data_IF_995339848427
#
_entry.id   IF_995339848427
#
_cell.length_a   1.000
_cell.length_b   1.000
_cell.length_c   1.000
_cell.angle_alpha   90.00
_cell.angle_beta   90.00
_cell.angle_gamma   90.00
#
_symmetry.space_group_name_H-M   'P 1'
#
loop_
_entity.id
_entity.type
_entity.pdbx_description
1 polymer ?
#
# COMPACT_ATOMS: atom_id res chain seq x y z
N UNK A 1 -8.97 17.35 30.53
CA UNK A 1 -8.19 16.62 29.41
C UNK A 1 -7.72 18.00 28.28
N UNK A 2 -6.41 18.00 27.84
CA UNK A 2 -6.13 18.96 26.31
C UNK A 2 -7.26 18.63 25.73
N UNK A 3 -7.86 19.28 24.67
CA UNK A 3 -8.71 18.55 24.06
C UNK A 3 -7.98 18.17 22.65
N UNK A 4 -7.12 17.24 22.45
CA UNK A 4 -6.17 16.65 21.43
C UNK A 4 -6.34 15.90 20.35
N UNK A 5 -5.79 15.30 19.32
CA UNK A 5 -7.21 14.46 18.33
C UNK A 5 -6.50 13.42 19.16
N UNK A 6 -5.57 13.46 19.39
CA UNK A 6 -4.85 11.55 20.23
C UNK A 6 -5.93 11.43 21.16
N UNK A 7 -5.98 12.52 22.48
CA UNK A 7 -7.48 12.30 23.27
C UNK A 7 -8.58 11.69 22.85
N UNK A 8 -9.23 12.78 21.77
CA UNK A 8 -9.99 11.77 20.84
C UNK A 8 -10.09 10.97 20.60
N UNK A 9 -9.21 10.54 19.82
CA UNK A 9 -9.16 8.64 19.42
C UNK A 9 -8.77 7.98 20.52
N UNK A 10 -8.35 8.29 21.48
CA UNK A 10 -8.32 7.31 22.65
C UNK A 10 -9.86 7.18 23.33
N UNK A 11 -10.33 7.99 23.46
CA UNK A 11 -12.14 7.87 23.94
C UNK A 11 -13.09 7.36 23.05
N UNK A 12 -12.22 7.70 21.94
CA UNK A 12 -13.14 7.20 20.54
C UNK A 12 -13.40 5.12 20.54
N UNK A 13 -11.73 4.90 20.75
CA UNK A 13 -11.59 3.52 20.88
C UNK A 13 -11.90 2.76 22.35
N UNK A 14 -11.81 3.71 23.50
CA UNK A 14 -12.41 3.09 24.75
C UNK A 14 -14.30 3.13 24.53
N UNK A 15 -14.10 3.23 23.37
CA UNK A 15 -16.52 3.26 23.33
C UNK A 15 -16.78 4.33 24.40
N UNK A 16 -15.94 5.52 24.74
CA UNK A 16 -16.68 6.40 25.82
C UNK A 16 -17.41 7.62 25.22
N UNK A 17 -17.14 7.57 23.92
CA UNK A 17 -18.33 8.36 22.85
C UNK A 17 -18.87 7.35 21.87
N UNK A 18 -20.26 6.75 21.91
CA UNK A 18 -21.36 6.43 20.91
C UNK A 18 -22.09 7.16 19.81
N UNK A 19 -21.77 6.67 18.79
CA UNK A 19 -22.74 7.49 18.23
C UNK A 19 -24.36 7.48 18.36
N UNK A 20 -25.12 8.28 17.92
CA UNK A 20 -26.44 8.04 18.15
C UNK A 20 -26.99 7.44 17.20
N UNK A 21 -27.73 6.36 17.41
CA UNK A 21 -28.19 5.26 16.18
C UNK A 21 -29.57 5.47 16.18
N UNK A 22 -29.84 6.03 17.08
CA UNK A 22 -31.80 6.07 16.83
C UNK A 22 -31.95 7.23 15.36
N UNK A 23 -32.52 6.63 14.92
CA UNK A 23 -33.78 7.19 13.73
C UNK A 23 -34.30 8.33 14.51
N UNK A 24 -33.74 9.02 14.53
CA UNK A 24 -34.60 10.48 15.17
C UNK A 24 -34.86 10.98 13.81
N UNK A 25 -36.13 10.27 14.26
CA UNK A 25 -37.00 11.39 12.67
C UNK A 25 -36.56 12.54 12.30
N UNK A 26 -35.80 13.17 11.17
CA UNK A 26 -35.33 14.18 10.38
C UNK A 26 -36.23 14.46 10.29
N UNK A 27 -37.56 14.98 10.90
CA UNK A 27 -38.38 15.80 9.98
C UNK A 27 -38.72 17.25 10.43
N UNK A 28 -37.27 17.19 11.15
CA UNK A 28 -37.41 19.34 10.80
C UNK A 28 -35.98 19.60 11.46
N UNK A 29 -34.83 18.72 10.81
CA UNK A 29 -32.94 19.48 10.84
C UNK A 29 -33.22 20.25 9.80
N UNK A 30 -33.33 21.67 10.20
CA UNK A 30 -32.91 22.79 9.46
C UNK A 30 -31.46 22.94 9.02
N UNK A 31 -31.05 22.37 7.59
CA UNK A 31 -29.88 22.47 7.84
C UNK A 31 -29.15 23.82 8.10
N UNK A 32 -28.48 23.36 9.28
CA UNK A 32 -27.42 24.03 10.11
C UNK A 32 -26.18 24.09 9.23
N UNK A 33 -26.05 25.29 8.14
CA UNK A 33 -25.11 25.52 7.44
C UNK A 33 -24.05 26.00 8.18
N UNK A 34 -22.95 25.26 9.07
CA UNK A 34 -21.62 25.65 9.92
C UNK A 34 -20.44 25.99 9.21
N UNK A 35 -20.47 27.01 9.51
CA UNK A 35 -18.67 27.59 8.77
C UNK A 35 -17.91 26.96 9.18
N UNK A 36 -16.86 26.36 9.02
CA UNK A 36 -15.62 25.90 10.14
C UNK A 36 -14.65 26.83 8.86
N UNK A 37 -14.15 27.47 9.97
CA UNK A 37 -13.15 28.23 9.52
C UNK A 37 -11.29 27.36 9.97
N UNK A 38 -11.00 27.43 8.82
CA UNK A 38 -10.08 27.09 8.65
C UNK A 38 -8.45 28.02 8.71
N UNK A 39 -7.28 27.57 9.39
CA UNK A 39 -6.16 28.26 9.03
C UNK A 39 -5.75 28.55 7.40
N UNK A 40 -5.16 29.45 6.92
CA UNK A 40 -4.58 29.52 5.28
C UNK A 40 -3.96 27.98 5.32
N UNK A 41 -3.18 27.70 5.81
CA UNK A 41 -2.38 26.81 5.58
C UNK A 41 -2.98 25.08 5.60
N UNK A 42 -4.22 24.90 6.98
CA UNK A 42 -5.25 24.21 6.36
C UNK A 42 -6.10 23.89 5.48
N UNK A 43 -6.19 25.15 5.41
CA UNK A 43 -7.16 26.04 3.85
C UNK A 43 -6.74 25.02 2.37
N UNK A 44 -4.76 25.18 2.39
CA UNK A 44 -4.38 25.15 1.15
C UNK A 44 -3.94 23.49 1.23
N UNK A 45 -4.25 22.94 2.26
CA UNK A 45 -3.66 21.49 2.16
C UNK A 45 -5.43 20.90 1.60
N UNK A 46 -6.29 21.28 2.41
CA UNK A 46 -7.96 20.60 1.83
C UNK A 46 -7.67 20.74 0.67
N UNK A 47 -7.39 22.38 -0.22
CA UNK A 47 -7.77 22.47 -1.18
C UNK A 47 -7.19 21.29 -2.23
N UNK A 48 -5.65 20.94 -1.78
CA UNK A 48 -4.67 20.14 -2.84
C UNK A 48 -5.35 18.59 -2.66
N UNK A 49 -5.72 18.47 -1.55
CA UNK A 49 -6.30 16.35 -1.46
C UNK A 49 -7.78 16.81 -1.83
N UNK A 50 -8.57 17.96 -2.08
CA UNK A 50 -10.17 17.84 -3.14
C UNK A 50 -9.49 17.74 -4.68
N UNK A 51 -8.97 18.52 -4.73
CA UNK A 51 -7.97 18.63 -6.09
C UNK A 51 -7.86 17.12 -6.80
N UNK A 52 -6.84 16.45 -5.64
CA UNK A 52 -6.62 15.46 -6.05
C UNK A 52 -7.29 14.50 -6.10
N UNK A 53 -8.25 14.33 -5.15
CA UNK A 53 -9.59 13.15 -5.21
C UNK A 53 -10.68 13.93 -6.31
N UNK A 54 -10.46 15.04 -7.16
CA UNK A 54 -11.61 15.18 -7.68
C UNK A 54 -13.43 15.75 -7.21
N UNK A 55 -12.82 15.77 -5.93
CA UNK A 55 -14.37 15.97 -5.17
C UNK A 55 -14.17 18.06 -4.30
N UNK A 56 -15.35 18.01 -4.41
CA UNK A 56 -15.26 19.51 -3.67
C UNK A 56 -14.69 19.13 -2.27
N UNK A 57 -14.34 20.40 -1.34
CA UNK A 57 -13.63 20.91 -0.08
C UNK A 57 -14.55 19.93 1.06
N UNK A 58 -16.11 20.32 0.54
CA UNK A 58 -17.18 19.96 1.79
C UNK A 58 -17.41 18.98 1.76
N UNK A 59 -17.18 18.22 0.29
CA UNK A 59 -17.29 17.05 -0.11
C UNK A 59 -16.21 15.68 1.16
N UNK A 60 -15.19 16.48 0.79
CA UNK A 60 -13.97 16.22 1.27
C UNK A 60 -14.23 16.11 3.14
N UNK A 61 -14.91 17.25 3.50
CA UNK A 61 -15.42 17.50 5.13
C UNK A 61 -16.15 16.13 5.59
N UNK A 62 -17.17 16.03 4.57
CA UNK A 62 -18.38 15.11 4.77
C UNK A 62 -17.53 13.60 4.63
N UNK A 63 -16.47 13.26 4.34
CA UNK A 63 -15.67 11.67 3.97
C UNK A 63 -14.97 11.66 5.12
N UNK A 64 -14.50 12.71 5.84
CA UNK A 64 -13.69 13.12 7.14
C UNK A 64 -14.38 12.44 7.85
N UNK A 65 -15.27 12.94 8.35
CA UNK A 65 -16.40 13.25 9.41
C UNK A 65 -17.11 11.88 9.45
N UNK A 66 -17.75 11.42 8.62
CA UNK A 66 -18.30 9.87 8.12
C UNK A 66 -17.09 8.61 8.55
N UNK A 67 -15.74 9.02 7.98
CA UNK A 67 -15.20 7.87 8.00
C UNK A 67 -15.01 8.32 9.67
N UNK A 68 -14.66 9.14 10.76
CA UNK A 68 -14.69 9.21 11.90
C UNK A 68 -15.74 8.47 12.86
N UNK A 69 -17.07 8.89 12.37
CA UNK A 69 -18.18 7.95 12.62
C UNK A 69 -17.95 6.39 12.11
N UNK A 70 -17.78 5.74 11.40
CA UNK A 70 -18.08 4.44 10.87
C UNK A 70 -16.74 4.19 11.85
N UNK A 71 -15.67 4.27 11.82
CA UNK A 71 -14.89 3.69 12.67
C UNK A 71 -15.20 3.58 14.56
N UNK A 72 -16.05 4.20 14.88
CA UNK A 72 -16.37 4.38 16.10
C UNK A 72 -18.02 3.30 15.82
N UNK A 73 -18.29 3.15 14.78
CA UNK A 73 -19.49 2.13 14.97
C UNK A 73 -19.53 1.34 15.13
N UNK A 74 -18.22 0.54 13.92
CA UNK A 74 -17.27 -0.13 13.88
C UNK A 74 -18.57 -1.54 13.09
N UNK A 75 -19.51 -1.13 13.05
CA UNK A 75 -20.47 -2.46 12.64
C UNK A 75 -20.27 -2.98 11.11
N UNK A 76 -21.35 -3.95 10.56
CA UNK A 76 -20.92 -5.11 9.40
C UNK A 76 -21.29 -4.08 8.28
N UNK A 77 -21.93 -3.33 8.04
CA UNK A 77 -22.23 -2.23 6.99
C UNK A 77 -20.62 -1.36 6.66
N UNK A 78 -20.12 -0.56 7.93
CA UNK A 78 -18.81 -0.07 7.10
C UNK A 78 -17.91 -1.09 7.46
N UNK A 79 -17.48 -2.40 7.31
CA UNK A 79 -16.62 -3.26 7.22
C UNK A 79 -16.84 -4.13 5.74
N UNK A 80 -18.00 -4.11 5.57
CA UNK A 80 -18.41 -4.10 4.25
C UNK A 80 -17.73 -2.95 3.05
N UNK A 81 -18.12 -1.18 3.57
CA UNK A 81 -17.84 -0.27 2.84
C UNK A 81 -15.93 -1.05 2.58
N UNK A 82 -15.37 -0.30 3.88
CA UNK A 82 -13.95 -0.41 4.19
C UNK A 82 -13.22 -2.17 3.27
N UNK A 83 -13.95 -3.30 2.73
CA UNK A 83 -13.71 -4.73 1.76
C UNK A 83 -13.66 -3.84 0.42
N UNK A 84 -14.53 -3.85 0.38
CA UNK A 84 -14.91 -3.01 -1.34
C UNK A 84 -13.54 -1.75 -1.68
N UNK A 85 -13.90 -0.62 -0.77
CA UNK A 85 -12.47 0.72 -0.96
C UNK A 85 -11.01 -0.25 -0.93
N UNK A 86 -10.69 -0.86 0.21
CA UNK A 86 -9.74 -1.80 0.22
C UNK A 86 -9.88 -2.78 -1.65
N UNK A 87 -10.14 -3.12 -1.81
CA UNK A 87 -10.30 -4.39 -2.92
C UNK A 87 -10.07 -3.49 -4.44
N UNK A 88 -10.84 -2.25 -4.31
CA UNK A 88 -10.83 -0.96 -5.88
C UNK A 88 -9.51 -0.33 -5.36
N UNK A 89 -8.90 -0.07 -4.23
CA UNK A 89 -7.31 0.50 -4.35
C UNK A 89 -6.22 -0.78 -4.47
N UNK A 90 -6.32 -1.43 -4.22
CA UNK A 90 -5.58 -2.48 -4.63
C UNK A 90 -5.42 -2.90 -6.08
N UNK A 91 -6.55 -3.09 -6.78
CA UNK A 91 -6.48 -3.35 -8.06
C UNK A 91 -6.05 -1.75 -9.07
N UNK A 92 -6.63 -0.83 -8.48
CA UNK A 92 -6.16 0.95 -9.01
C UNK A 92 -4.48 1.19 -8.68
N UNK A 93 -4.07 0.35 -7.71
CA UNK A 93 -2.75 0.99 -7.67
C UNK A 93 -2.21 -0.44 -8.32
N UNK A 94 -2.35 -0.85 -8.75
CA UNK A 94 -1.60 -1.76 -9.45
C UNK A 94 -1.67 -1.93 -10.93
N UNK A 95 -2.39 -0.96 -11.64
CA UNK A 95 -2.64 0.05 -12.75
C UNK A 95 -3.23 -1.08 -13.43
N UNK A 96 -4.08 -1.81 -12.97
CA UNK A 96 -5.12 -2.48 -13.88
C UNK A 96 -6.11 -2.17 -14.20
N UNK A 97 -6.42 -1.87 -15.59
CA UNK A 97 -7.82 -1.28 -16.42
C UNK A 97 -8.84 -2.54 -15.77
N UNK A 98 -9.88 -1.83 -16.37
CA UNK A 98 -11.50 -2.54 -15.78
C UNK A 98 -11.35 -4.12 -16.87
N UNK A 99 -10.95 -4.05 -17.88
CA UNK A 99 -10.22 -5.21 -18.59
C UNK A 99 -10.00 -6.05 -17.85
N UNK A 100 -8.71 -5.85 -17.73
CA UNK A 100 -7.67 -6.56 -17.07
C UNK A 100 -8.00 -6.93 -15.76
N UNK A 101 -9.27 -6.04 -15.06
CA UNK A 101 -9.19 -6.93 -13.70
C UNK A 101 -10.72 -7.64 -14.47
N UNK A 102 -11.51 -7.48 -15.16
CA UNK A 102 -12.27 -8.69 -15.50
C UNK A 102 -11.83 -9.84 -15.88
N UNK A 103 -10.73 -9.83 -16.28
CA UNK A 103 -9.90 -10.72 -16.77
C UNK A 103 -9.14 -11.76 -15.84
N UNK A 104 -8.65 -11.24 -15.10
CA UNK A 104 -7.87 -11.49 -13.81
C UNK A 104 -8.39 -12.31 -13.10
N UNK A 105 -10.22 -11.98 -12.61
CA UNK A 105 -11.03 -12.42 -12.09
C UNK A 105 -12.04 -12.90 -12.47
N UNK A 106 -12.02 -13.09 -13.80
CA UNK A 106 -12.80 -14.30 -14.57
C UNK A 106 -12.77 -15.54 -13.87
N UNK A 107 -12.25 -16.57 -13.49
CA UNK A 107 -12.66 -17.49 -13.10
C UNK A 107 -13.19 -17.63 -11.65
N UNK A 108 -13.33 -16.88 -10.53
CA UNK A 108 -14.06 -16.05 -9.91
C UNK A 108 -15.66 -15.03 -9.84
N UNK A 109 -15.99 -15.31 -11.14
CA UNK A 109 -17.65 -15.18 -11.39
C UNK A 109 -17.21 -13.47 -11.79
N UNK A 110 -16.27 -12.81 -11.76
CA UNK A 110 -16.31 -11.48 -12.18
C UNK A 110 -16.29 -11.52 -13.40
N UNK A 111 -17.20 -10.19 -13.75
CA UNK A 111 -17.31 -9.06 -15.17
C UNK A 111 -17.54 -8.18 -15.33
N UNK A 112 -17.18 -7.09 -16.55
CA UNK A 112 -17.03 -6.03 -15.95
C UNK A 112 -18.39 -5.14 -15.24
N UNK A 113 -19.79 -5.96 -16.08
CA UNK A 113 -20.73 -5.38 -15.39
C UNK A 113 -20.90 -6.07 -13.24
N UNK A 114 -20.59 -6.79 -13.30
CA UNK A 114 -20.26 -6.96 -11.91
C UNK A 114 -19.22 -5.98 -11.16
N UNK A 115 -18.05 -5.87 -11.82
CA UNK A 115 -17.65 -4.34 -11.51
C UNK A 115 -17.93 -3.35 -10.50
N UNK A 116 -19.00 -3.06 -12.10
CA UNK A 116 -19.46 -1.45 -11.82
C UNK A 116 -20.81 -1.42 -10.83
N UNK A 117 -20.37 -2.76 -10.07
CA UNK A 117 -21.56 -2.51 -8.85
C UNK A 117 -21.51 -3.04 -7.63
N UNK A 118 -21.05 -2.28 -6.64
CA UNK A 118 -20.24 -2.50 -5.65
C UNK A 118 -21.12 -3.90 -4.87
N UNK A 119 -22.73 -3.83 -4.81
CA UNK A 119 -22.89 -5.31 -4.50
C UNK A 119 -22.45 -6.64 -5.18
N UNK A 120 -22.89 -6.51 -6.08
CA UNK A 120 -22.50 -7.64 -6.77
C UNK A 120 -21.20 -7.61 -6.48
N UNK A 121 -20.32 -6.76 -6.85
CA UNK A 121 -18.77 -7.14 -6.13
C UNK A 121 -18.56 -7.93 -5.10
N UNK A 122 -19.28 -7.19 -4.02
CA UNK A 122 -19.15 -7.60 -2.30
C UNK A 122 -19.58 -8.95 -2.11
N UNK A 123 -21.10 -9.76 -2.98
CA UNK A 123 -21.24 -10.98 -3.40
C UNK A 123 -20.39 -11.88 -3.80
N UNK A 124 -19.26 -11.66 -4.06
CA UNK A 124 -18.10 -12.13 -5.02
C UNK A 124 -17.07 -12.50 -4.08
N UNK A 125 -16.58 -11.20 -2.94
CA UNK A 125 -15.70 -11.44 -1.88
C UNK A 125 -15.02 -12.17 -1.05
N UNK A 126 -15.43 -13.70 -1.41
CA UNK A 126 -14.89 -14.36 -0.27
C UNK A 126 -13.65 -14.67 -0.29
N UNK A 127 -13.53 -15.61 0.88
CA UNK A 127 -12.27 -15.75 1.76
C UNK A 127 -11.57 -16.35 0.72
N UNK A 128 -11.34 -16.98 -0.30
CA UNK A 128 -10.41 -17.95 -0.77
C UNK A 128 -10.58 -17.22 -1.65
N UNK A 129 -11.05 -16.01 -2.50
CA UNK A 129 -10.58 -14.87 -3.74
C UNK A 129 -9.48 -14.08 -2.87
N UNK A 130 -10.29 -13.34 -1.36
CA UNK A 130 -9.10 -12.45 -0.21
C UNK A 130 -7.99 -12.95 -0.44
N UNK A 131 -8.04 -14.51 0.14
CA UNK A 131 -6.50 -15.20 0.47
C UNK A 131 -5.95 -14.63 -1.20
N UNK A 132 -6.18 -15.40 -2.45
CA UNK A 132 -6.25 -15.27 -3.58
C UNK A 132 -4.88 -14.10 -3.93
N UNK A 133 -5.94 -12.75 -3.29
CA UNK A 133 -5.30 -11.47 -3.95
C UNK A 133 -4.39 -11.42 -3.20
N UNK A 134 -4.47 -11.65 -1.89
CA UNK A 134 -3.13 -11.02 -0.63
C UNK A 134 -2.01 -11.99 -1.43
N UNK A 135 -1.96 -13.39 -2.34
CA UNK A 135 -1.30 -13.89 -2.20
C UNK A 135 -0.70 -13.05 -3.57
N UNK A 136 -1.59 -12.87 -4.24
CA UNK A 136 -0.77 -12.42 -5.43
C UNK A 136 -0.31 -11.24 -5.48
N UNK A 137 -0.63 -10.06 -4.60
CA UNK A 137 -0.29 -8.75 -4.03
C UNK A 137 0.54 -8.55 -2.81
N UNK A 138 0.91 -9.67 -2.31
CA UNK A 138 1.56 -9.70 -1.15
C UNK A 138 1.13 -8.77 -0.18
N UNK A 139 -0.12 -8.83 -0.19
CA UNK A 139 -0.25 -7.86 1.34
C UNK A 139 -1.25 -8.97 2.08
N UNK A 140 -1.76 -8.22 3.48
CA UNK A 140 -2.39 -9.14 4.58
C UNK A 140 -3.48 -9.27 4.33
N UNK A 141 -3.94 -10.25 4.37
CA UNK A 141 -6.04 -10.78 4.08
C UNK A 141 -6.46 -10.27 4.53
N UNK A 142 -6.27 -9.75 6.60
CA UNK A 142 -6.93 -9.27 7.42
C UNK A 142 -7.08 -7.69 6.85
N UNK A 143 -5.92 -7.03 6.36
CA UNK A 143 -6.15 -5.67 5.75
C UNK A 143 -7.52 -5.96 4.90
N UNK A 144 -7.29 -7.15 3.84
CA UNK A 144 -8.28 -6.70 2.85
C UNK A 144 -10.22 -6.83 3.50
N UNK A 145 -9.84 -7.59 4.66
CA UNK A 145 -11.05 -7.51 5.60
C UNK A 145 -11.60 -6.60 5.95
N UNK A 146 -11.20 -5.35 6.35
CA UNK A 146 -11.09 -4.46 7.33
C UNK A 146 -10.75 -4.48 8.62
N UNK A 147 -10.05 -5.84 8.84
CA UNK A 147 -9.41 -6.53 10.51
C UNK A 147 -8.22 -5.55 10.60
N UNK A 148 -7.30 -5.48 9.84
CA UNK A 148 -5.89 -5.16 9.90
C UNK A 148 -5.88 -3.54 9.79
N UNK A 149 -5.33 -2.58 10.23
CA UNK A 149 -4.90 -1.27 9.37
C UNK A 149 -3.62 -1.26 8.56
N UNK A 150 -3.02 -2.77 8.61
CA UNK A 150 -1.81 -2.45 7.80
C UNK A 150 -1.70 -3.38 6.15
N UNK A 151 -1.70 -3.15 5.69
CA UNK A 151 -1.49 -3.88 4.01
C UNK A 151 -0.08 -4.90 4.07
N UNK A 152 0.70 -4.04 4.84
CA UNK A 152 1.88 -5.14 4.47
C UNK A 152 1.95 -5.47 6.55
N UNK A 153 2.41 -6.92 6.98
CA UNK A 153 2.84 -6.87 7.47
C UNK A 153 4.56 -6.69 8.06
N UNK A 154 5.06 -5.91 8.72
CA UNK A 154 6.40 -5.73 8.91
C UNK A 154 6.96 -6.24 9.74
N UNK A 155 6.44 -6.91 10.91
CA UNK A 155 7.12 -8.05 11.95
C UNK A 155 7.40 -7.20 12.74
N UNK A 156 6.97 -5.85 12.90
CA UNK A 156 6.88 -4.50 14.21
C UNK A 156 8.05 -4.34 14.15
N UNK A 157 8.51 -3.26 15.27
CA UNK A 157 9.13 -2.13 15.12
C UNK A 157 10.59 -3.03 15.59
N UNK A 158 10.83 -4.28 16.56
CA UNK A 158 11.77 -5.11 16.45
C UNK A 158 12.05 -5.63 15.33
N UNK A 159 11.59 -6.01 14.04
CA UNK A 159 12.01 -7.03 13.23
C UNK A 159 13.34 -6.31 12.93
N UNK A 160 14.17 -7.41 12.41
CA UNK A 160 15.69 -7.04 11.57
C UNK A 160 15.31 -6.85 10.48
N UNK A 161 15.64 -5.69 10.05
CA UNK A 161 15.45 -6.00 8.53
C UNK A 161 16.84 -6.68 7.95
N UNK A 162 17.46 -7.12 8.28
CA UNK A 162 19.11 -7.44 7.73
C UNK A 162 18.57 -9.10 7.16
N UNK A 163 17.59 -9.57 8.47
CA UNK A 163 16.99 -11.03 8.75
C UNK A 163 16.22 -10.69 7.65
N UNK A 164 15.42 -10.23 7.33
CA UNK A 164 14.58 -9.99 5.98
C UNK A 164 15.14 -10.00 4.75
N UNK A 165 16.28 -9.18 4.37
CA UNK A 165 17.11 -9.04 3.59
C UNK A 165 17.46 -9.84 3.04
N UNK A 166 17.92 -10.98 3.78
CA UNK A 166 18.92 -12.34 3.47
C UNK A 166 17.61 -13.53 2.86
N UNK A 167 16.33 -12.99 3.23
CA UNK A 167 15.14 -14.11 2.48
C UNK A 167 15.04 -14.15 1.17
N UNK A 168 15.65 -12.62 0.48
CA UNK A 168 15.46 -12.33 -1.28
C UNK A 168 16.05 -13.16 -1.81
N UNK A 169 17.25 -13.83 -1.45
CA UNK A 169 17.97 -14.21 -2.19
C UNK A 169 17.45 -15.73 -2.70
N UNK A 170 16.54 -16.30 -1.57
CA UNK A 170 15.64 -17.30 -2.16
C UNK A 170 14.33 -17.41 -2.38
N UNK A 171 13.98 -16.21 -2.27
CA UNK A 171 12.29 -15.93 -2.73
C UNK A 171 12.64 -15.67 -4.27
N UNK A 172 14.01 -14.85 -4.61
CA UNK A 172 13.88 -14.88 -6.50
C UNK A 172 14.10 -16.10 -7.00
N UNK A 173 14.45 -16.90 -6.39
CA UNK A 173 15.02 -18.38 -6.72
C UNK A 173 13.65 -18.82 -6.89
N UNK A 174 12.51 -18.61 -6.23
CA UNK A 174 11.22 -19.35 -6.06
C UNK A 174 10.13 -18.60 -7.16
N UNK A 175 10.97 -17.39 -7.93
CA UNK A 175 9.88 -16.68 -8.53
C UNK A 175 9.24 -17.44 -9.71
N UNK A 176 7.97 -17.31 -10.10
CA UNK A 176 7.44 -17.87 -11.44
C UNK A 176 7.93 -17.55 -12.71
N UNK A 177 7.40 -18.09 -13.76
CA UNK A 177 8.55 -17.48 -15.07
C UNK A 177 7.62 -16.20 -15.22
N UNK A 178 8.37 -15.48 -15.96
CA UNK A 178 8.18 -13.59 -15.61
C UNK A 178 8.24 -13.36 -17.40
N UNK A 179 7.78 -12.56 -17.59
CA UNK A 179 8.03 -11.58 -18.96
C UNK A 179 9.29 -10.67 -19.04
N UNK A 180 9.79 -11.02 -18.07
CA UNK A 180 11.37 -9.70 -17.83
C UNK A 180 12.17 -9.84 -16.49
N UNK A 181 13.13 -9.32 -16.57
CA UNK A 181 13.38 -9.20 -15.06
C UNK A 181 12.65 -8.67 -14.09
N UNK A 182 13.32 -9.55 -13.13
CA UNK A 182 12.69 -9.12 -11.33
C UNK A 182 13.74 -8.07 -11.26
N UNK A 183 12.92 -7.05 -10.15
CA UNK A 183 13.63 -5.50 -10.18
C UNK A 183 13.88 -5.62 -8.40
N UNK A 184 15.24 -5.62 -8.16
CA UNK A 184 15.73 -5.24 -6.62
C UNK A 184 16.10 -3.43 -6.61
N UNK A 185 15.11 -3.45 -5.59
CA UNK A 185 14.62 -1.69 -5.89
C UNK A 185 15.35 -1.87 -4.38
N UNK A 186 15.97 -0.85 -4.06
CA UNK A 186 16.58 -0.14 -2.68
C UNK A 186 15.98 1.03 -3.02
N UNK A 187 15.57 1.82 -1.48
CA UNK A 187 14.78 2.78 -1.74
C UNK A 187 15.56 3.47 -0.16
N UNK A 188 15.17 4.94 -0.72
CA UNK A 188 16.23 5.50 0.75
C UNK A 188 15.20 6.77 0.80
N UNK A 189 15.61 7.75 1.75
CA UNK A 189 15.04 9.18 1.88
C UNK A 189 16.70 9.97 2.42
N UNK A 190 16.71 11.07 1.68
CA UNK A 190 17.90 11.87 1.90
C UNK A 190 17.40 13.49 2.40
N UNK A 191 17.58 14.12 3.23
CA UNK A 191 17.33 15.38 3.82
C UNK A 191 18.66 15.96 3.62
N UNK A 192 18.83 16.95 2.61
CA UNK A 192 19.88 17.91 2.31
C UNK A 192 20.61 16.80 1.96
N UNK A 193 22.11 17.46 2.41
CA UNK A 193 23.66 17.03 1.73
C UNK A 193 23.86 15.66 2.74
N UNK A 194 22.77 14.89 3.99
CA UNK A 194 23.28 13.97 5.04
C UNK A 194 23.28 12.67 3.75
N UNK A 195 24.26 12.04 4.41
CA UNK A 195 24.21 10.58 4.21
C UNK A 195 22.87 9.94 4.37
N UNK A 196 23.07 8.81 3.32
CA UNK A 196 21.35 8.05 3.37
C UNK A 196 22.07 6.67 4.39
N UNK A 197 21.26 6.77 5.99
CA UNK A 197 21.35 6.25 6.70
C UNK A 197 20.22 4.67 6.40
N UNK A 198 19.31 4.95 6.08
CA UNK A 198 18.17 4.06 5.97
C UNK A 198 17.73 3.14 4.73
N UNK A 199 18.28 2.56 4.64
CA UNK A 199 17.46 1.92 3.02
C UNK A 199 16.58 0.85 3.29
N UNK A 200 15.87 1.10 2.47
CA UNK A 200 14.18 0.33 2.57
C UNK A 200 14.84 -0.79 1.34
N UNK A 201 14.55 -2.40 0.91
CA UNK A 201 14.45 -3.24 -0.09
C UNK A 201 13.13 -3.71 -0.35
N UNK A 202 12.86 -3.53 -1.48
CA UNK A 202 11.42 -4.13 -2.37
C UNK A 202 12.49 -5.08 -3.39
N UNK A 203 11.24 -5.82 -3.62
CA UNK A 203 11.46 -6.90 -4.70
C UNK A 203 9.78 -6.80 -5.61
N UNK A 204 10.44 -6.26 -6.83
CA UNK A 204 9.39 -6.40 -7.96
C UNK A 204 9.29 -7.16 -9.51
N UNK A 205 8.35 -7.64 -9.00
CA UNK A 205 8.20 -8.77 -10.32
C UNK A 205 6.78 -9.07 -11.28
N UNK A 206 6.41 -9.50 -12.39
CA UNK A 206 5.29 -9.38 -13.12
C UNK A 206 4.84 -10.94 -13.26
N UNK A 207 4.07 -11.02 -12.45
CA UNK A 207 3.26 -12.90 -13.07
C UNK A 207 2.44 -12.31 -13.85
N UNK A 208 1.95 -13.59 -14.86
CA UNK A 208 1.10 -13.58 -15.60
C UNK A 208 -0.35 -15.05 -14.85
N UNK A 209 -1.34 -14.24 -14.67
CA UNK A 209 -2.68 -14.90 -14.23
C UNK A 209 -3.73 -14.72 -15.50
N UNK A 210 -3.89 -15.62 -15.92
CA UNK A 210 -5.56 -15.72 -17.18
C UNK A 210 -4.90 -14.45 -18.18
N UNK A 211 -3.28 -14.70 -18.35
CA UNK A 211 -3.05 -13.57 -19.48
C UNK A 211 -2.98 -12.04 -19.32
N UNK A 212 -3.07 -11.71 -17.66
CA UNK A 212 -3.17 -10.33 -17.34
C UNK A 212 -1.50 -10.15 -16.54
N UNK A 213 -0.94 -9.53 -17.32
CA UNK A 213 0.64 -9.36 -16.49
C UNK A 213 0.35 -8.31 -15.34
N UNK A 214 0.27 -8.73 -14.03
CA UNK A 214 0.11 -8.73 -12.70
C UNK A 214 1.54 -7.97 -12.00
N UNK A 215 1.57 -6.47 -11.62
CA UNK A 215 2.78 -6.69 -10.77
C UNK A 215 2.92 -6.72 -9.48
N UNK A 216 3.73 -7.95 -9.05
CA UNK A 216 3.70 -8.18 -7.59
C UNK A 216 4.95 -7.17 -6.88
N UNK A 217 4.73 -6.59 -5.52
CA UNK A 217 6.21 -6.08 -4.90
C UNK A 217 6.34 -6.71 -3.35
N UNK A 218 7.05 -7.09 -2.92
CA UNK A 218 7.56 -7.58 -1.62
C UNK A 218 8.64 -6.67 -0.88
N UNK A 219 7.61 -6.32 0.17
CA UNK A 219 8.56 -5.21 0.82
C UNK A 219 9.44 -6.34 1.85
N UNK A 220 10.89 -6.07 2.24
CA UNK A 220 11.73 -6.83 2.92
C UNK A 220 12.15 -5.62 4.41
N UNK A 221 11.26 -4.87 4.01
CA UNK A 221 12.00 -3.66 5.59
C UNK A 221 12.90 -3.03 5.05
N UNK A 222 13.23 -1.82 6.13
CA UNK A 222 14.15 -0.78 5.99
C UNK A 222 15.41 -1.55 6.89
N UNK A 223 16.53 -1.17 6.59
CA UNK A 223 18.02 -1.46 7.42
C UNK A 223 18.93 -0.67 7.43
N UNK A 224 19.36 0.10 8.27
CA UNK A 224 20.59 0.82 8.80
C UNK A 224 21.83 0.44 7.87
N UNK A 225 22.49 1.45 6.91
CA UNK A 225 23.47 1.06 7.00
C UNK A 225 24.62 1.10 7.34
N UNK A 226 24.42 1.45 8.56
CA UNK A 226 25.54 1.55 9.60
C UNK A 226 25.51 -0.36 10.61
N UNK A 227 24.47 -0.61 9.92
CA UNK A 227 24.14 -1.92 10.80
C UNK A 227 25.09 -3.11 10.83
N UNK A 228 25.89 -3.78 11.71
CA UNK A 228 26.49 -5.04 11.09
C UNK A 228 26.30 -6.01 10.39
N UNK A 229 26.92 -6.51 9.34
CA UNK A 229 26.56 -7.28 8.58
C UNK A 229 26.03 -6.98 7.13
N UNK A 230 25.15 -5.73 7.02
CA UNK A 230 24.39 -4.82 6.02
C UNK A 230 25.56 -5.34 4.49
N UNK A 231 26.63 -4.60 5.09
CA UNK A 231 27.49 -4.67 3.51
C UNK A 231 27.82 -6.22 3.20
N UNK A 232 27.53 -7.32 3.92
CA UNK A 232 27.46 -8.36 3.34
C UNK A 232 26.71 -8.89 2.80
N UNK A 233 25.72 -8.50 3.41
CA UNK A 233 24.11 -9.15 2.47
C UNK A 233 23.99 -8.15 1.25
N UNK A 234 24.62 -6.81 1.75
CA UNK A 234 24.22 -6.42 -0.01
C UNK A 234 25.37 -6.77 -1.13
N UNK A 235 26.47 -7.06 -0.76
CA UNK A 235 27.80 -7.81 -1.64
C UNK A 235 26.83 -9.14 -2.45
N UNK A 236 26.22 -9.63 -1.83
CA UNK A 236 25.58 -11.29 -1.57
C UNK A 236 24.52 -10.64 -3.04
N UNK A 237 23.39 -10.00 -2.17
CA UNK A 237 22.13 -9.13 -3.34
C UNK A 237 22.74 -8.94 -4.68
N UNK A 238 23.96 -7.72 -4.36
CA UNK A 238 24.26 -7.53 -5.65
C UNK A 238 24.93 -8.82 -6.75
N UNK A 239 25.22 -9.93 -6.05
CA UNK A 239 25.86 -10.98 -6.70
C UNK A 239 24.77 -11.59 -7.85
N UNK A 240 23.81 -11.28 -7.26
CA UNK A 240 22.49 -12.04 -7.80
C UNK A 240 21.70 -11.22 -9.10
N UNK A 241 22.28 -9.73 -9.54
CA UNK A 241 22.07 -9.06 -10.32
C UNK A 241 22.97 -9.28 -11.67
N UNK A 242 22.10 -9.70 -12.56
CA UNK A 242 22.50 -10.11 -14.46
C UNK A 242 22.14 -9.11 -15.43
N UNK A 243 21.73 -8.22 -15.30
CA UNK A 243 21.29 -7.43 -15.89
C UNK A 243 21.32 -5.71 -15.24
N UNK A 244 21.62 -4.61 -16.55
CA UNK A 244 22.03 -3.70 -15.81
C UNK A 244 20.55 -2.47 -15.82
N UNK A 245 20.78 -1.34 -14.96
CA UNK A 245 19.54 -0.49 -15.17
C UNK A 245 19.73 0.00 -16.72
N UNK A 246 20.19 -0.31 -17.61
CA UNK A 246 20.15 -0.16 -19.23
C UNK A 246 19.51 -1.25 -19.63
N UNK A 247 19.01 -2.30 -19.21
CA UNK A 247 18.48 -3.68 -19.89
C UNK A 247 19.96 -4.79 -20.53
N UNK A 248 21.04 -4.26 -20.20
CA UNK A 248 22.08 -4.59 -20.87
C UNK A 248 22.67 -6.25 -19.84
N UNK A 249 23.17 -7.45 -20.23
CA UNK A 249 23.57 -8.03 -19.39
C UNK A 249 24.80 -7.84 -18.53
N UNK A 250 24.87 -7.94 -17.17
CA UNK A 250 26.10 -7.59 -16.43
C UNK A 250 26.97 -8.77 -16.35
N UNK A 251 26.38 -9.81 -16.65
CA UNK A 251 26.66 -11.06 -15.52
C UNK A 251 25.87 -11.83 -16.24
N UNK A 252 26.56 -13.59 -16.70
CA UNK A 252 25.87 -14.03 -17.52
C UNK A 252 24.73 -14.62 -16.38
N UNK A 253 23.59 -15.11 -17.11
CA UNK A 253 22.65 -15.59 -16.07
C UNK A 253 22.83 -16.85 -15.51
N UNK A 254 23.34 -16.76 -14.05
CA UNK A 254 23.02 -18.01 -13.21
C UNK A 254 22.10 -18.91 -13.36
N UNK A 255 22.09 -20.09 -13.66
CA UNK A 255 21.39 -21.13 -13.60
C UNK A 255 20.11 -21.29 -12.92
N UNK A 256 20.04 -20.15 -11.17
CA UNK A 256 19.64 -20.62 -10.04
C UNK A 256 18.41 -19.38 -9.89
N UNK A 257 18.80 -18.28 -10.64
CA UNK A 257 18.69 -17.30 -10.54
C UNK A 257 17.43 -16.81 -12.28
N UNK A 258 16.30 -16.02 -11.95
CA UNK A 258 15.62 -15.04 -13.13
C UNK A 258 16.39 -14.33 -13.53
N UNK A 259 16.47 -13.53 -14.31
CA UNK A 259 17.13 -12.67 -14.67
C UNK A 259 16.99 -11.59 -13.51
N UNK A 260 17.48 -10.38 -12.90
CA UNK A 260 17.85 -9.68 -12.00
C UNK A 260 17.86 -8.19 -11.98
N UNK A 261 17.59 -7.29 -12.41
CA UNK A 261 18.35 -5.93 -12.56
C UNK A 261 17.79 -5.36 -11.23
N UNK A 262 19.13 -4.58 -10.48
CA UNK A 262 18.92 -3.36 -9.45
C UNK A 262 18.31 -2.07 -10.16
N UNK A 263 17.54 -1.42 -8.99
CA UNK A 263 17.30 -0.05 -8.81
C UNK A 263 17.12 0.73 -7.83
N UNK A 264 17.51 2.07 -7.84
CA UNK A 264 17.57 3.00 -6.37
C UNK A 264 16.74 3.81 -6.61
N UNK A 265 15.63 3.90 -5.54
CA UNK A 265 14.64 4.91 -5.55
C UNK A 265 14.82 5.81 -4.38
N UNK A 266 14.59 6.99 -4.62
CA UNK A 266 14.52 8.39 -3.78
C UNK A 266 13.10 8.32 -3.23
N UNK A 267 12.80 7.94 -1.91
CA UNK A 267 11.75 8.47 -1.21
C UNK A 267 11.23 9.57 -0.65
N UNK A 268 10.01 10.04 -0.27
CA UNK A 268 10.43 10.90 0.82
C UNK A 268 9.89 10.27 1.98
N UNK A 269 10.75 10.87 3.07
CA UNK A 269 10.67 10.40 4.24
C UNK A 269 9.30 9.40 5.03
N UNK A 270 7.91 10.46 4.89
CA UNK A 270 6.73 10.00 4.72
C UNK A 270 6.68 8.51 4.33
N UNK A 271 6.73 8.82 2.95
CA UNK A 271 6.92 7.18 2.28
C UNK A 271 7.45 5.83 3.04
N UNK A 272 9.24 6.67 3.22
CA UNK A 272 9.67 5.54 4.07
C UNK A 272 8.89 5.34 5.35
N UNK A 273 8.39 6.21 6.10
CA UNK A 273 8.15 5.94 7.48
C UNK A 273 6.85 4.71 7.23
N UNK A 274 5.76 4.84 6.04
CA UNK A 274 4.53 4.22 5.61
C UNK A 274 4.96 2.62 5.40
N UNK A 275 6.12 2.76 4.82
CA UNK A 275 6.48 1.87 4.11
C UNK A 275 7.23 0.38 5.43
N UNK A 276 7.96 1.41 6.08
CA UNK A 276 8.13 0.38 7.42
C UNK A 276 7.39 0.18 8.83
N UNK A 277 6.03 0.90 8.86
CA UNK A 277 4.65 0.57 9.48
C UNK A 277 4.34 -0.34 8.62
N UNK A 278 4.55 -0.25 7.88
CA UNK A 278 3.38 -1.41 6.65
C UNK A 278 1.92 -0.72 6.51
N UNK A 279 1.85 0.76 6.32
CA UNK A 279 1.01 1.89 6.93
C UNK A 279 0.63 1.91 5.18
N UNK A 280 1.68 1.62 4.03
CA UNK A 280 1.05 2.11 2.45
C UNK A 280 1.55 0.96 2.05
N UNK A 281 0.71 0.58 0.57
CA UNK A 281 1.44 -0.74 -0.21
C UNK A 281 2.66 0.07 -0.63
N UNK A 282 3.48 -0.85 -0.99
CA UNK A 282 4.61 -0.87 -1.41
C UNK A 282 4.83 0.35 -3.09
N UNK A 283 3.77 -0.93 -3.87
CA UNK A 283 3.46 -0.05 -5.26
C UNK A 283 3.18 0.89 -5.39
N UNK A 284 2.23 2.27 -4.57
CA UNK A 284 2.18 3.24 -4.32
C UNK A 284 3.46 4.45 -4.64
N UNK A 285 4.28 3.80 -2.98
CA UNK A 285 5.39 4.41 -3.00
C UNK A 285 6.62 4.34 -4.32
N UNK A 286 6.15 3.24 -4.61
CA UNK A 286 7.40 3.02 -6.18
C UNK A 286 7.05 3.79 -7.18
N UNK A 287 5.25 3.89 -7.52
CA UNK A 287 4.86 4.70 -8.63
C UNK A 287 4.77 5.86 -8.35
N UNK A 288 5.12 6.94 -6.93
CA UNK A 288 5.18 7.97 -6.64
C UNK A 288 6.59 8.25 -6.21
N UNK A 289 8.01 7.76 -6.98
CA UNK A 289 9.12 8.07 -6.17
C UNK A 289 9.44 9.60 -7.01
N UNK A 290 10.24 10.22 -5.82
CA UNK A 290 10.90 11.25 -5.97
C UNK A 290 12.25 11.08 -7.02
N UNK A 291 12.33 10.27 -7.61
CA UNK A 291 13.45 9.90 -8.62
C UNK A 291 14.50 8.52 -8.57
N UNK A 292 14.66 8.15 -9.34
CA UNK A 292 15.54 7.07 -9.44
C UNK A 292 17.28 7.63 -9.97
N UNK A 293 18.30 6.98 -9.43
CA UNK A 293 19.96 6.68 -9.03
C UNK A 293 20.18 5.72 -9.63
N UNK A 294 21.71 6.14 -10.32
CA UNK A 294 22.41 5.02 -10.36
C UNK A 294 23.03 3.86 -9.11
N UNK A 295 22.63 4.49 -7.92
CA UNK A 295 23.17 3.86 -6.94
C UNK A 295 22.71 5.12 -5.41
N UNK A 296 23.17 4.01 -4.07
CA UNK A 296 23.30 4.71 -2.59
C UNK A 296 25.07 5.16 -2.12
#
# INVERSE_FOLDING_TARGET
MNPTYTALIALLRTGSVRPVTDTVTLSDATSVQFSVRLRPETRLFFDACAERLGISRAALFGMLADGVIAEVRNDTADKAVTLYERFCLLLDVHDLDVTAQARLLKPWGFRTSVLASRERTLDLLEMPLLQQLADWFHVDVDWLRGASPSPVRTGGADADGISRWAMLAEDVRRLPEMPGPAEMIFCFSRQGRESVRDVGLCLRYWRIIHDVSVPSVIWYGAANRGEPGMQEIYRQLQSIVTVSPGGHPVRSPQEKYPQVRSRYFRLSARQMQGLSRGEILPVMALNNSQGEYPGI
#
